data_IF_068402143701
#
_entry.id   IF_068402143701
#
_cell.length_a   1.000
_cell.length_b   1.000
_cell.length_c   1.000
_cell.angle_alpha   90.00
_cell.angle_beta   90.00
_cell.angle_gamma   90.00
#
_symmetry.space_group_name_H-M   'P 1'
#
loop_
_entity.id
_entity.type
_entity.pdbx_description
1 polymer ?
#
# COMPACT_ATOMS: atom_id res chain seq x y z
N UNK A 1 12.39 12.42 -1.48
CA UNK A 1 13.17 10.78 -1.68
C UNK A 1 12.92 10.20 -0.56
N UNK A 2 12.87 9.85 0.75
CA UNK A 2 12.92 8.82 1.65
C UNK A 2 12.10 7.79 0.88
N UNK A 3 11.17 7.93 -0.01
CA UNK A 3 9.44 6.91 -0.40
C UNK A 3 10.57 6.08 -2.16
N UNK A 4 11.84 6.86 -2.49
CA UNK A 4 12.38 6.86 -3.49
C UNK A 4 13.85 5.67 -3.24
N UNK A 5 14.22 5.35 -2.32
CA UNK A 5 14.79 4.65 -2.10
C UNK A 5 14.92 3.73 -0.47
N UNK A 6 15.42 2.56 -0.96
CA UNK A 6 15.59 1.43 0.61
C UNK A 6 17.41 1.62 0.35
N UNK A 7 17.44 1.25 2.06
CA UNK A 7 18.90 1.45 2.54
C UNK A 7 19.12 0.29 3.32
N UNK A 8 20.29 -0.79 3.01
CA UNK A 8 20.18 -1.91 3.40
C UNK A 8 21.84 -2.27 3.98
N UNK A 9 21.75 -2.07 5.50
CA UNK A 9 23.09 -2.09 6.41
C UNK A 9 23.75 -3.50 5.88
N UNK A 10 24.96 -4.01 6.23
CA UNK A 10 25.41 -5.15 6.09
C UNK A 10 26.14 -5.86 4.85
N UNK A 11 25.53 -5.34 3.73
CA UNK A 11 25.90 -5.90 2.35
C UNK A 11 26.66 -5.09 1.42
N UNK A 12 27.43 -5.71 0.51
CA UNK A 12 28.49 -4.96 -0.23
C UNK A 12 27.86 -4.14 -1.23
N UNK A 13 28.64 -3.13 -1.85
CA UNK A 13 28.18 -1.59 -2.15
C UNK A 13 27.95 -2.11 -4.03
N UNK A 14 28.75 -3.61 -4.56
CA UNK A 14 27.93 -3.69 -5.40
C UNK A 14 26.21 -4.53 -5.34
N UNK A 15 25.92 -5.09 -4.39
CA UNK A 15 24.47 -5.51 -4.90
C UNK A 15 23.39 -3.91 -4.64
N UNK A 16 23.78 -3.17 -4.63
CA UNK A 16 22.97 -1.47 -4.76
C UNK A 16 22.48 -1.64 -6.38
N UNK A 17 21.29 -1.48 -6.59
CA UNK A 17 20.69 -1.76 -7.85
C UNK A 17 19.56 -0.41 -8.14
N UNK A 18 19.22 -0.06 -8.93
CA UNK A 18 17.99 0.65 -9.59
C UNK A 18 16.89 -0.62 -9.41
N UNK A 19 15.45 -0.96 -8.93
CA UNK A 19 14.93 -1.63 -9.40
C UNK A 19 13.38 -1.19 -10.03
N UNK A 20 12.99 -1.83 -11.05
CA UNK A 20 11.61 -0.39 -11.38
C UNK A 20 10.19 -1.17 -10.29
N UNK A 21 9.65 -0.06 -10.43
CA UNK A 21 8.49 -0.18 -9.14
C UNK A 21 8.90 0.60 -7.93
N UNK A 22 8.18 0.16 -6.54
CA UNK A 22 7.91 1.41 -5.33
C UNK A 22 8.23 0.04 -4.40
N UNK A 23 8.95 0.80 -3.45
CA UNK A 23 9.54 -0.07 -2.14
C UNK A 23 8.50 0.47 -1.16
N UNK A 24 7.40 -0.38 -0.23
CA UNK A 24 7.04 0.00 0.51
C UNK A 24 7.60 -0.77 2.04
N UNK A 25 7.64 0.02 2.67
CA UNK A 25 8.99 -0.31 3.68
C UNK A 25 7.73 -0.87 5.27
N UNK A 26 6.89 -1.89 4.68
CA UNK A 26 5.79 -2.62 5.37
C UNK A 26 6.28 -3.80 5.14
N UNK A 27 5.57 -5.20 5.53
CA UNK A 27 5.36 -6.84 5.34
C UNK A 27 3.80 -6.75 4.67
N UNK A 28 3.52 -8.15 4.44
CA UNK A 28 2.17 -8.33 3.90
C UNK A 28 1.33 -8.78 5.09
N UNK A 29 0.16 -7.95 5.77
CA UNK A 29 -0.70 -8.83 6.37
C UNK A 29 -1.43 -10.02 5.98
N UNK A 30 -1.39 -9.98 4.92
CA UNK A 30 -2.03 -11.25 3.90
C UNK A 30 -1.10 -11.45 2.64
N UNK A 31 -0.71 -12.50 2.23
CA UNK A 31 0.33 -12.46 1.15
C UNK A 31 -0.71 -13.01 0.59
N UNK A 32 -1.11 -13.13 -0.86
CA UNK A 32 -1.67 -14.65 -1.75
C UNK A 32 -1.02 -13.79 -2.96
N UNK A 33 -0.10 -14.64 -3.30
CA UNK A 33 0.65 -14.62 -4.82
C UNK A 33 -0.85 -15.68 -5.67
N UNK A 34 -0.50 -15.03 -6.99
CA UNK A 34 -1.76 -15.42 -7.85
C UNK A 34 -2.91 -15.72 -7.74
N UNK A 35 -3.66 -14.58 -6.80
CA UNK A 35 -4.91 -14.43 -5.99
C UNK A 35 -5.55 -13.45 -7.31
N UNK A 36 -6.91 -13.21 -6.45
CA UNK A 36 -8.04 -12.68 -7.00
C UNK A 36 -7.92 -12.14 -8.63
N UNK A 37 -6.67 -10.94 -8.37
CA UNK A 37 -7.00 -10.38 -10.04
C UNK A 37 -5.71 -9.31 -9.93
N UNK A 38 -5.87 -8.49 -11.23
CA UNK A 38 -3.98 -7.57 -11.28
C UNK A 38 -4.51 -6.70 -10.52
N UNK A 39 -5.91 -6.12 -10.30
CA UNK A 39 -6.04 -4.82 -10.17
C UNK A 39 -6.06 -4.49 -8.06
N UNK A 40 -5.09 -3.05 -7.97
CA UNK A 40 -5.29 -3.00 -6.69
C UNK A 40 -5.86 -1.45 -6.66
N UNK A 41 -6.21 -1.91 -5.05
CA UNK A 41 -7.02 -0.20 -4.90
C UNK A 41 -6.46 0.18 -3.46
N UNK A 42 -6.95 1.08 -3.44
CA UNK A 42 -5.73 2.04 -1.97
C UNK A 42 -6.58 2.60 -1.32
N UNK A 43 -7.18 2.33 0.20
CA UNK A 43 -8.05 2.75 0.83
C UNK A 43 -7.81 3.61 2.18
N UNK A 44 -8.59 4.36 2.55
CA UNK A 44 -8.02 5.36 3.40
C UNK A 44 -8.59 5.03 5.32
N UNK A 45 -9.69 4.07 5.17
CA UNK A 45 -10.18 3.23 6.27
C UNK A 45 -10.29 1.94 6.65
N UNK A 46 -10.87 1.55 7.86
CA UNK A 46 -10.92 -0.22 8.00
C UNK A 46 -12.01 -0.38 6.83
N UNK A 47 -12.31 -1.76 6.19
CA UNK A 47 -13.08 -2.01 5.65
C UNK A 47 -14.26 -2.50 6.63
N UNK A 48 -14.10 -2.82 7.33
CA UNK A 48 -14.89 -3.37 8.88
C UNK A 48 -15.57 -2.39 9.47
N UNK A 49 -16.47 -2.12 9.42
CA UNK A 49 -17.42 -1.21 10.06
C UNK A 49 -16.92 -1.03 11.51
N UNK A 50 -16.78 0.24 11.84
CA UNK A 50 -16.12 0.40 13.57
C UNK A 50 -17.81 0.24 14.45
N UNK A 51 -18.07 0.39 15.17
CA UNK A 51 -19.02 -0.18 16.43
C UNK A 51 -19.88 1.32 17.06
N UNK A 52 -18.32 2.15 17.02
CA UNK A 52 -18.83 3.80 18.03
C UNK A 52 -17.62 4.16 16.50
N UNK A 53 -18.36 5.56 16.62
CA UNK A 53 -17.36 6.89 16.29
C UNK A 53 -15.67 7.13 17.23
N UNK A 54 -14.87 7.12 16.74
CA UNK A 54 -13.97 7.66 17.49
C UNK A 54 -14.20 8.93 18.21
N UNK A 55 -13.75 8.41 19.57
CA UNK A 55 -13.74 9.83 20.67
C UNK A 55 -15.39 9.30 21.15
N UNK A 56 -16.14 7.69 20.67
CA UNK A 56 -17.41 7.67 21.73
C UNK A 56 -17.61 6.47 21.49
N UNK A 57 -18.42 6.24 23.22
CA UNK A 57 -18.43 4.83 23.79
C UNK A 57 -19.47 4.42 22.72
N UNK A 58 -19.63 2.45 23.02
CA UNK A 58 -20.21 1.59 21.98
C UNK A 58 -21.09 1.11 23.23
N UNK A 59 -22.35 1.48 24.26
CA UNK A 59 -23.01 0.90 24.91
C UNK A 59 -23.43 -0.69 24.80
N UNK A 60 -23.32 -1.49 25.46
CA UNK A 60 -23.18 -2.75 25.32
C UNK A 60 -25.01 -3.32 26.05
N UNK A 61 -26.06 -2.87 25.66
CA UNK A 61 -27.36 -2.96 26.03
C UNK A 61 -27.52 -4.40 26.68
N UNK A 62 -27.54 -5.52 25.64
CA UNK A 62 -27.38 -6.78 25.62
C UNK A 62 -26.51 -7.45 25.10
N UNK A 63 -25.73 -8.46 25.95
CA UNK A 63 -25.04 -9.96 24.71
C UNK A 63 -25.24 -9.90 23.43
N UNK A 64 -27.13 -10.57 23.56
CA UNK A 64 -27.64 -10.66 22.04
C UNK A 64 -27.62 -9.77 20.89
N UNK A 65 -27.76 -8.34 21.59
CA UNK A 65 -27.53 -7.54 20.63
C UNK A 65 -26.01 -7.11 20.11
N UNK A 66 -25.01 -7.04 20.97
CA UNK A 66 -23.81 -6.85 21.16
C UNK A 66 -23.39 -8.01 20.00
N UNK A 67 -23.79 -9.76 20.34
CA UNK A 67 -23.09 -10.52 19.16
C UNK A 67 -23.81 -9.93 17.91
N UNK A 68 -25.15 -9.82 18.17
CA UNK A 68 -25.64 -8.95 16.67
C UNK A 68 -24.70 -7.93 15.33
N UNK A 69 -24.46 -7.08 16.40
CA UNK A 69 -23.75 -6.12 15.76
C UNK A 69 -22.00 -6.57 15.29
N UNK A 70 -21.50 -7.41 15.80
CA UNK A 70 -20.18 -8.14 15.50
C UNK A 70 -20.20 -8.71 14.54
N UNK A 71 -21.79 -9.79 14.43
CA UNK A 71 -21.74 -10.43 13.78
C UNK A 71 -22.08 -9.62 11.99
N UNK A 72 -23.33 -8.80 12.11
CA UNK A 72 -23.19 -7.46 11.10
C UNK A 72 -21.70 -6.91 10.83
N UNK A 73 -20.96 -6.63 11.48
CA UNK A 73 -19.67 -5.95 10.92
C UNK A 73 -18.58 -7.05 10.11
N UNK A 74 -18.28 -8.32 11.06
CA UNK A 74 -18.08 -9.03 10.35
C UNK A 74 -18.50 -9.91 8.75
N UNK A 75 -19.73 -9.95 8.76
CA UNK A 75 -20.46 -9.51 7.50
C UNK A 75 -20.55 -8.85 6.60
N UNK A 76 -20.32 -7.29 7.10
CA UNK A 76 -20.04 -6.49 5.80
C UNK A 76 -19.07 -6.30 5.60
N UNK A 77 -17.65 -6.89 6.39
CA UNK A 77 -16.24 -7.22 6.17
C UNK A 77 -16.35 -8.07 5.25
N UNK A 78 -16.72 -8.97 5.17
CA UNK A 78 -16.81 -10.14 4.09
C UNK A 78 -17.09 -9.73 2.50
N UNK A 79 -18.06 -9.26 2.73
CA UNK A 79 -19.13 -8.36 1.28
C UNK A 79 -18.60 -7.40 0.81
N UNK A 80 -17.58 -6.74 1.83
CA UNK A 80 -16.61 -5.39 0.75
C UNK A 80 -15.48 -6.49 0.45
N UNK A 81 -14.46 -6.94 0.97
CA UNK A 81 -13.54 -8.26 0.06
C UNK A 81 -13.91 -8.88 -0.95
N UNK A 82 -15.55 -9.47 -1.01
CA UNK A 82 -15.86 -10.23 -1.82
C UNK A 82 -16.39 -9.54 -3.43
N UNK A 83 -16.61 -8.34 -2.77
CA UNK A 83 -17.00 -7.06 -3.80
C UNK A 83 -15.34 -7.31 -4.25
N UNK A 84 -14.64 -6.37 -4.16
CA UNK A 84 -13.25 -6.31 -4.15
C UNK A 84 -12.53 -7.54 -5.39
N UNK A 85 -12.90 -8.58 -4.60
CA UNK A 85 -12.92 -9.85 -6.11
C UNK A 85 -13.60 -9.73 -6.76
N UNK A 86 -14.67 -9.77 -6.72
CA UNK A 86 -15.18 -9.88 -7.96
C UNK A 86 -15.27 -8.70 -8.70
N UNK A 87 -14.37 -7.76 -8.94
CA UNK A 87 -14.04 -6.69 -9.42
C UNK A 87 -12.40 -6.87 -10.51
N UNK A 88 -11.61 -7.95 -9.46
CA UNK A 88 -10.76 -8.40 -10.25
C UNK A 88 -9.82 -7.43 -9.30
N UNK A 89 -9.50 -7.14 -7.86
CA UNK A 89 -9.04 -6.56 -7.12
C UNK A 89 -8.35 -7.73 -6.60
N UNK A 90 -6.67 -7.97 -6.84
CA UNK A 90 -5.78 -9.29 -6.30
C UNK A 90 -4.45 -8.17 -4.97
N UNK A 91 -4.94 -6.93 -4.47
CA UNK A 91 -4.24 -6.42 -3.65
C UNK A 91 -4.99 -5.00 -3.15
N UNK A 92 -4.96 -4.64 -2.02
CA UNK A 92 -5.17 -4.02 -1.41
C UNK A 92 -4.30 -3.31 -0.22
N UNK A 93 -4.41 -1.78 -0.82
CA UNK A 93 -2.66 -1.04 -0.35
C UNK A 93 -4.44 -0.46 0.92
N UNK A 94 -3.74 -0.36 1.99
CA UNK A 94 -4.46 0.35 3.45
C UNK A 94 -3.52 1.68 3.93
N UNK A 95 -4.09 2.25 4.61
CA UNK A 95 -3.37 3.51 5.26
C UNK A 95 -3.32 3.01 6.68
N UNK A 96 -4.34 2.77 7.37
CA UNK A 96 -4.62 2.31 8.24
C UNK A 96 -4.42 0.70 8.91
N UNK A 97 -4.54 0.33 9.99
CA UNK A 97 -4.71 -1.37 10.56
C UNK A 97 -5.89 -2.15 9.65
N UNK A 98 -6.00 -3.12 9.13
CA UNK A 98 -7.18 -3.36 8.88
C UNK A 98 -7.63 -4.31 10.09
N UNK A 99 -8.91 -4.29 10.23
CA UNK A 99 -9.05 -5.69 11.48
C UNK A 99 -9.05 -7.01 11.06
N UNK A 100 -8.79 -7.84 11.77
CA UNK A 100 -8.32 -9.26 11.61
C UNK A 100 -9.08 -10.07 10.69
N UNK A 101 -10.52 -9.71 11.06
CA UNK A 101 -11.66 -10.37 10.15
C UNK A 101 -11.53 -10.01 8.66
N UNK A 102 -10.91 -8.67 8.41
CA UNK A 102 -10.42 -8.19 7.03
C UNK A 102 -9.52 -9.23 6.36
N UNK A 103 -8.73 -9.20 7.16
CA UNK A 103 -7.31 -10.43 7.03
C UNK A 103 -8.07 -11.23 6.66
N UNK A 104 -8.59 -12.14 7.83
CA UNK A 104 -9.16 -13.62 7.60
C UNK A 104 -9.70 -13.44 5.90
N UNK A 105 -10.93 -12.64 5.36
CA UNK A 105 -11.59 -12.34 4.20
C UNK A 105 -10.63 -12.52 3.19
N UNK A 106 -9.59 -11.60 3.18
CA UNK A 106 -8.75 -11.35 2.30
C UNK A 106 -8.14 -12.62 2.15
N UNK A 107 -7.52 -12.92 2.72
CA UNK A 107 -6.72 -14.57 2.88
C UNK A 107 -7.45 -15.45 2.00
N UNK A 108 -8.68 -15.62 2.92
CA UNK A 108 -10.17 -16.21 2.15
C UNK A 108 -10.54 -16.67 0.19
N UNK A 109 -10.14 -15.47 0.05
CA UNK A 109 -11.15 -14.94 -1.60
C UNK A 109 -9.41 -14.00 -2.30
N UNK A 110 -8.40 -14.92 -1.68
CA UNK A 110 -6.91 -14.65 -2.57
C UNK A 110 -6.72 -12.67 -3.12
N UNK A 111 -7.06 -12.27 -1.81
CA UNK A 111 -6.78 -10.67 -1.74
C UNK A 111 -5.57 -10.21 -0.99
N UNK A 112 -3.84 -9.58 -1.52
CA UNK A 112 -2.73 -9.73 -0.35
C UNK A 112 -3.10 -7.96 -0.08
N UNK A 113 -2.88 -7.76 1.02
CA UNK A 113 -3.19 -6.91 2.17
C UNK A 113 -1.42 -6.46 1.95
N UNK A 114 -1.77 -4.79 1.54
CA UNK A 114 -0.68 -4.25 2.61
C UNK A 114 -1.26 -3.05 3.95
N UNK A 115 -0.77 -3.28 4.92
CA UNK A 115 -1.27 -2.18 5.98
C UNK A 115 -0.63 -0.98 6.28
N UNK A 116 -1.18 -0.10 7.20
CA UNK A 116 -0.34 1.10 7.65
C UNK A 116 0.46 2.07 6.83
N UNK A 117 -0.01 1.81 5.28
CA UNK A 117 0.96 2.80 4.82
C UNK A 117 1.14 4.16 5.38
N UNK A 118 2.46 4.86 5.25
CA UNK A 118 2.34 6.39 5.40
C UNK A 118 1.53 7.24 5.00
N UNK A 119 1.70 8.60 5.25
CA UNK A 119 0.63 9.57 3.90
C UNK A 119 1.62 9.49 3.17
N UNK A 120 2.95 10.10 3.09
CA UNK A 120 4.20 9.91 1.96
C UNK A 120 3.86 8.54 0.63
N UNK A 121 3.78 7.36 1.27
CA UNK A 121 3.59 6.24 0.79
C UNK A 121 2.27 6.51 -0.42
N UNK A 122 1.28 7.01 0.40
CA UNK A 122 -0.06 6.98 -0.01
C UNK A 122 -0.18 7.60 -0.62
N UNK A 123 0.70 9.61 -0.75
CA UNK A 123 0.43 10.24 -2.32
C UNK A 123 0.98 10.09 -2.30
N UNK A 124 2.35 9.07 -2.58
CA UNK A 124 3.54 8.68 -3.89
C UNK A 124 2.87 7.53 -4.50
N UNK A 125 1.80 6.64 -4.03
CA UNK A 125 1.04 5.73 -4.68
C UNK A 125 0.13 6.56 -5.78
N UNK A 126 -0.78 7.98 -5.05
CA UNK A 126 -1.87 8.60 -6.01
C UNK A 126 -0.99 9.12 -6.66
N UNK A 127 -0.26 9.65 -6.91
CA UNK A 127 0.99 10.58 -7.72
C UNK A 127 1.14 9.51 -8.81
N UNK A 128 1.82 8.20 -8.64
CA UNK A 128 2.20 7.59 -9.57
C UNK A 128 1.55 6.91 -10.29
N UNK A 129 -0.05 6.60 -10.10
CA UNK A 129 -0.77 5.78 -10.37
C UNK A 129 -2.17 6.79 -10.89
N UNK A 130 -2.16 7.71 -10.20
CA UNK A 130 -3.70 8.81 -10.37
C UNK A 130 -4.75 8.22 -9.26
N UNK A 131 -4.72 7.36 -8.70
CA UNK A 131 -5.44 7.04 -7.96
C UNK A 131 -6.10 7.93 -6.68
N UNK A 132 -7.59 8.21 -6.83
CA UNK A 132 -7.94 8.54 -5.73
C UNK A 132 -8.34 7.74 -4.76
N UNK A 133 -7.75 7.84 -3.20
CA UNK A 133 -7.96 6.95 -2.41
C UNK A 133 -9.22 6.72 -1.77
N UNK A 134 -9.97 5.55 -1.40
CA UNK A 134 -11.39 5.21 -1.18
C UNK A 134 -11.69 5.25 0.03
N UNK A 135 -12.61 6.17 0.48
CA UNK A 135 -13.40 6.11 1.89
C UNK A 135 -14.74 4.92 1.74
N UNK A 136 -14.27 3.71 1.94
CA UNK A 136 -15.49 2.94 2.87
C UNK A 136 -16.61 3.60 3.28
N UNK A 137 -16.21 4.81 3.95
CA UNK A 137 -17.66 4.80 5.04
C UNK A 137 -18.63 5.88 4.14
N UNK A 138 -17.79 6.52 3.08
CA UNK A 138 -18.24 7.47 2.20
C UNK A 138 -19.37 6.44 1.16
N UNK A 139 -18.84 5.11 1.32
CA UNK A 139 -19.98 4.42 0.12
C UNK A 139 -21.13 3.62 0.51
N UNK A 140 -22.52 4.62 -0.21
CA UNK A 140 -23.42 4.09 0.33
C UNK A 140 -24.16 2.88 0.03
N UNK A 141 -23.23 2.52 -0.60
CA UNK A 141 -23.72 0.08 -0.80
C UNK A 141 -24.24 0.18 -2.17
N UNK A 142 -24.94 1.73 -2.44
CA UNK A 142 -25.65 1.53 -4.14
C UNK A 142 -24.92 0.82 -5.38
N UNK A 143 -24.32 -0.38 -4.90
CA UNK A 143 -23.89 -0.59 -6.43
C UNK A 143 -22.67 0.04 -6.92
N UNK A 144 -22.28 0.40 -6.69
CA UNK A 144 -21.29 1.55 -6.85
C UNK A 144 -19.91 0.57 -7.28
N UNK A 145 -19.32 0.54 -8.60
CA UNK A 145 -18.07 0.28 -9.25
C UNK A 145 -16.58 0.37 -8.48
N UNK A 146 -16.21 -0.51 -8.15
CA UNK A 146 -14.48 -0.03 -7.36
C UNK A 146 -14.55 0.85 -7.89
N UNK A 147 -14.45 1.95 -7.12
CA UNK A 147 -14.41 3.75 -7.75
C UNK A 147 -13.44 3.77 -8.60
N UNK A 148 -11.67 3.61 -8.34
CA UNK A 148 -10.83 3.06 -9.03
C UNK A 148 -10.19 2.64 -8.31
N UNK A 149 -9.19 1.94 -9.52
CA UNK A 149 -8.44 0.36 -9.60
C UNK A 149 -7.14 0.74 -10.47
N UNK A 150 -6.20 0.64 -10.53
CA UNK A 150 -5.03 0.70 -10.72
C UNK A 150 -4.25 -1.09 -10.89
N UNK A 151 -4.36 -1.17 -12.25
CA UNK A 151 -3.71 -2.37 -12.69
C UNK A 151 -2.00 -2.84 -11.95
N UNK A 152 -1.26 -3.98 -11.65
CA UNK A 152 -0.55 -4.17 -10.76
C UNK A 152 0.06 -5.51 -11.90
N UNK A 153 1.34 -5.39 -12.40
CA UNK A 153 2.57 -5.86 -13.10
C UNK A 153 2.91 -7.25 -12.21
N UNK A 154 3.36 -6.69 -11.05
CA UNK A 154 3.47 -7.48 -10.11
C UNK A 154 3.70 -7.17 -8.68
N UNK A 155 3.48 -7.60 -7.46
CA UNK A 155 3.20 -7.30 -5.87
C UNK A 155 3.94 -8.49 -5.50
N UNK A 156 4.91 -8.87 -4.70
CA UNK A 156 5.93 -9.51 -4.19
C UNK A 156 6.93 -8.66 -2.63
N UNK A 157 6.69 -9.82 -1.52
CA UNK A 157 8.04 -9.36 -0.64
C UNK A 157 9.30 -9.38 -0.89
N UNK A 158 9.87 -8.30 -0.77
CA UNK A 158 11.39 -8.10 -0.72
C UNK A 158 12.07 -8.06 0.31
N UNK A 159 13.30 -8.52 0.90
CA UNK A 159 14.21 -9.08 1.95
C UNK A 159 15.26 -8.03 1.32
N UNK A 160 15.55 -6.96 2.29
CA UNK A 160 16.74 -6.03 1.93
C UNK A 160 17.50 -6.02 3.43
N UNK A 161 18.72 -6.85 3.65
CA UNK A 161 19.12 -6.85 4.58
C UNK A 161 18.30 -7.89 6.27
N UNK A 162 18.06 -7.25 6.98
CA UNK A 162 16.81 -7.23 8.09
C UNK A 162 14.93 -6.93 7.80
N UNK A 163 15.50 -6.17 6.48
CA UNK A 163 14.03 -5.38 6.75
C UNK A 163 13.51 -6.22 5.23
N UNK A 164 11.83 -6.49 5.49
CA UNK A 164 11.23 -7.01 4.75
C UNK A 164 10.39 -5.16 3.95
N UNK A 165 10.36 -5.77 2.89
CA UNK A 165 9.43 -4.53 2.13
C UNK A 165 8.87 -5.11 0.92
N UNK A 166 7.47 -4.38 0.82
CA UNK A 166 6.85 -5.35 -0.27
C UNK A 166 7.01 -4.52 -1.75
N UNK A 167 7.17 -5.24 -2.64
CA UNK A 167 7.98 -4.62 -3.90
C UNK A 167 6.67 -4.45 -5.12
N UNK A 168 6.18 -3.40 -4.99
CA UNK A 168 4.68 -3.43 -6.19
C UNK A 168 5.53 -2.41 -7.36
N UNK A 169 5.17 -2.76 -8.33
CA UNK A 169 4.91 -2.26 -9.87
C UNK A 169 3.54 -1.88 -10.18
N UNK A 170 3.20 -0.62 -10.69
CA UNK A 170 1.91 -0.38 -11.31
C UNK A 170 1.97 -0.12 -12.88
N UNK A 171 1.20 -0.72 -13.47
CA UNK A 171 0.71 -0.33 -14.82
C UNK A 171 0.18 1.06 -14.89
N UNK A 172 0.98 1.50 -14.83
CA UNK A 172 0.96 3.73 -15.62
C UNK A 172 0.03 4.35 -16.53
N UNK A 173 -0.81 4.66 -16.54
CA UNK A 173 -0.99 5.02 -18.26
C UNK A 173 0.70 6.27 -18.99
N UNK A 174 0.86 5.61 -19.33
CA UNK A 174 2.05 6.48 -20.29
C UNK A 174 3.37 5.82 -20.52
N UNK A 175 4.82 6.73 -20.60
CA UNK A 175 5.61 6.25 -20.79
C UNK A 175 7.13 6.23 -19.32
N UNK A 176 5.78 6.68 -18.34
CA UNK A 176 6.68 6.95 -17.30
C UNK A 176 6.31 5.73 -15.98
N UNK A 177 7.73 5.32 -16.16
CA UNK A 177 8.15 3.97 -14.76
C UNK A 177 8.14 4.13 -13.78
N UNK A 178 7.79 4.10 -12.99
CA UNK A 178 8.38 4.46 -11.47
C UNK A 178 9.67 3.13 -11.09
N UNK A 179 10.74 3.49 -10.62
CA UNK A 179 11.92 3.24 -10.27
C UNK A 179 12.28 3.61 -8.95
N UNK A 180 12.80 2.15 -8.41
CA UNK A 180 13.28 2.57 -6.85
C UNK A 180 14.99 2.14 -7.00
N UNK A 181 15.50 2.81 -5.68
CA UNK A 181 17.34 2.95 -5.35
C UNK A 181 17.19 1.82 -4.37
N UNK A 182 17.79 1.06 -4.31
CA UNK A 182 18.29 0.03 -3.39
C UNK A 182 20.09 0.45 -2.89
N UNK A 183 19.85 1.18 -2.27
CA UNK A 183 21.35 1.24 -1.34
C UNK A 183 21.73 0.35 -0.55
N UNK A 184 22.88 -0.29 -0.81
CA UNK A 184 23.70 -1.24 -0.11
C UNK A 184 25.12 -0.84 0.30
N UNK A 185 25.28 -0.79 1.95
CA UNK A 185 26.58 -0.87 2.11
C UNK A 185 27.18 -1.58 3.45
N UNK A 186 28.62 -1.95 3.78
CA UNK A 186 28.56 -2.40 4.73
C UNK A 186 28.11 -1.61 6.05
N UNK A 187 27.66 -0.58 6.11
CA UNK A 187 27.82 0.41 7.64
C UNK A 187 27.10 1.28 7.56
N UNK A 188 25.70 1.60 7.89
CA UNK A 188 24.64 2.22 7.88
C UNK A 188 24.95 3.82 7.48
N UNK A 189 25.92 4.38 7.97
CA UNK A 189 26.23 5.68 7.65
C UNK A 189 26.51 5.96 6.41
N UNK A 190 27.10 4.89 5.60
CA UNK A 190 27.52 4.55 4.04
C UNK A 190 26.49 5.22 3.37
N UNK A 191 25.28 4.81 3.88
CA UNK A 191 24.24 4.40 2.72
C UNK A 191 23.40 5.75 2.80
N UNK A 192 23.33 6.61 4.54
CA UNK A 192 22.93 7.92 4.55
C UNK A 192 24.31 9.12 3.67
N UNK A 193 25.24 8.61 3.61
CA UNK A 193 25.93 9.44 2.79
C UNK A 193 25.10 9.55 1.40
N UNK A 194 25.13 8.38 1.20
CA UNK A 194 25.16 7.51 -0.27
C UNK A 194 24.10 8.63 -0.66
N UNK A 195 22.59 8.14 -0.22
CA UNK A 195 21.19 8.91 -0.02
C UNK A 195 21.04 10.52 -0.01
N UNK A 196 21.96 10.81 0.39
CA UNK A 196 21.85 12.86 0.60
C UNK A 196 22.80 13.20 -0.31
N UNK A 197 23.95 12.25 -0.69
CA UNK A 197 24.72 13.10 -2.34
C UNK A 197 23.62 12.76 -3.44
N UNK A 198 23.32 11.63 -3.74
CA UNK A 198 22.25 11.25 -4.34
C UNK A 198 20.99 12.22 -4.79
N UNK A 199 20.30 12.37 -2.89
CA UNK A 199 19.37 13.66 -3.11
C UNK A 199 19.83 14.84 -4.08
N UNK A 200 20.76 15.40 -3.73
CA UNK A 200 21.63 16.55 -4.12
C UNK A 200 21.47 16.64 -5.36
N UNK A 201 21.94 15.20 -6.14
CA UNK A 201 22.22 15.59 -7.48
C UNK A 201 20.93 15.27 -8.23
N UNK A 202 20.11 14.68 -7.60
CA UNK A 202 18.50 14.84 -8.62
C UNK A 202 17.47 16.55 -8.12
N UNK A 203 18.03 16.65 -6.90
CA UNK A 203 17.64 18.26 -7.01
C UNK A 203 18.56 19.19 -7.72
N UNK A 204 19.30 18.92 -8.56
CA UNK A 204 20.56 19.65 -9.07
C UNK A 204 19.49 19.22 -10.77
N UNK A 205 19.83 17.64 -11.24
CA UNK A 205 19.52 17.69 -12.29
C UNK A 205 17.94 18.30 -12.45
N UNK A 206 16.84 18.39 -11.15
CA UNK A 206 16.07 19.00 -12.07
C UNK A 206 15.74 20.57 -11.80
N UNK A 207 16.85 21.12 -11.35
CA UNK A 207 16.58 22.50 -11.49
C UNK A 207 17.37 22.66 -12.94
N UNK A 208 18.32 22.05 -13.27
CA UNK A 208 18.75 22.29 -14.82
C UNK A 208 17.44 22.01 -15.87
N UNK A 209 16.57 21.01 -15.53
CA UNK A 209 15.41 20.92 -16.73
C UNK A 209 14.62 21.73 -15.98
N UNK A 210 14.17 22.13 -15.49
CA UNK A 210 13.34 24.00 -15.05
C UNK A 210 14.03 24.28 -15.75
N UNK A 211 15.12 24.95 -15.47
CA UNK A 211 15.81 26.09 -16.36
C UNK A 211 15.63 26.04 -18.19
N UNK A 212 15.68 24.44 -18.52
CA UNK A 212 15.39 24.62 -19.95
C UNK A 212 13.88 24.78 -20.46
N UNK A 213 12.75 24.77 -19.81
CA UNK A 213 11.63 25.08 -19.96
C UNK A 213 11.11 26.02 -19.95
N UNK A 214 12.19 27.54 -19.53
CA UNK A 214 11.78 28.56 -19.93
C UNK A 214 12.29 29.70 -20.87
#
# INVERSE_FOLDING_TARGET
>A
FPQLHAAAAGLPLGRSAVLPGVLLRRDFAAYCPGGAGPLAVLVVRCLRPALAAPGTEYEVLSERRHRAALRWCAGTAEAAIERLRSGGVGLLLSSVKQHEEVIYYAKLHGVSVVECLSSEEVALISEITGLSPYDPAADDGTQGEIAEAVAVTFCRPLLLGSQRYVHVNFSTAGSFQPHCLVLCAPVESLNEQRAAALHGAFTMLLQLFRALDH
#
